data_IF_482976783616
#
_entry.id   IF_482976783616
#
_cell.length_a   1.000
_cell.length_b   1.000
_cell.length_c   1.000
_cell.angle_alpha   90.00
_cell.angle_beta   90.00
_cell.angle_gamma   90.00
#
_symmetry.space_group_name_H-M   'P 1'
#
loop_
_entity.id
_entity.type
_entity.pdbx_description
1 polymer ?
#
# COMPACT_ATOMS: atom_id res chain seq x y z
N UNK A 1 21.21 36.54 -15.42
CA UNK A 1 20.40 35.73 -16.26
C UNK A 1 19.43 35.38 -15.48
N UNK A 2 18.48 35.28 -15.75
CA UNK A 2 17.12 34.43 -15.21
C UNK A 2 17.48 32.53 -15.55
N UNK A 3 17.73 32.28 -14.19
CA UNK A 3 17.55 30.65 -14.71
C UNK A 3 16.11 30.25 -14.99
N UNK A 4 16.47 30.13 -16.14
CA UNK A 4 15.14 29.20 -16.20
C UNK A 4 14.92 27.86 -15.41
N UNK A 5 14.57 27.69 -14.78
CA UNK A 5 14.29 26.78 -13.44
C UNK A 5 13.58 25.70 -14.55
N UNK A 6 13.80 25.20 -15.28
CA UNK A 6 13.17 23.80 -15.71
C UNK A 6 12.65 22.90 -14.88
N UNK A 7 11.35 23.12 -14.65
CA UNK A 7 10.60 21.93 -13.54
C UNK A 7 11.02 20.35 -13.78
N UNK A 8 11.87 19.90 -13.08
CA UNK A 8 12.26 18.46 -13.41
C UNK A 8 10.90 17.70 -14.10
N UNK A 9 11.11 16.88 -15.28
CA UNK A 9 9.69 16.38 -15.99
C UNK A 9 9.09 14.90 -14.53
N UNK A 10 7.77 14.91 -14.39
CA UNK A 10 7.38 13.96 -13.85
C UNK A 10 7.82 12.84 -13.67
N UNK A 11 8.61 11.84 -13.20
CA UNK A 11 8.45 10.58 -13.13
C UNK A 11 7.69 9.55 -13.13
N UNK A 12 7.21 8.45 -14.46
CA UNK A 12 6.57 7.58 -14.06
C UNK A 12 4.99 8.15 -14.41
N UNK A 13 4.82 9.56 -14.75
CA UNK A 13 3.74 10.12 -14.99
C UNK A 13 2.38 9.63 -15.24
N UNK A 14 2.55 8.74 -17.17
CA UNK A 14 2.02 8.00 -17.07
C UNK A 14 2.13 6.25 -16.96
N UNK A 15 2.71 6.09 -16.40
CA UNK A 15 2.99 4.76 -15.83
C UNK A 15 2.19 4.07 -13.93
N UNK A 16 1.75 5.61 -13.21
CA UNK A 16 1.27 5.86 -12.01
C UNK A 16 0.23 6.12 -11.79
N UNK A 17 -1.07 5.48 -11.11
CA UNK A 17 -2.16 6.26 -10.40
C UNK A 17 -2.07 6.58 -8.65
N UNK A 18 -2.46 7.51 -8.33
CA UNK A 18 -2.77 7.93 -7.15
C UNK A 18 -4.23 7.43 -6.55
N UNK A 19 -4.08 6.48 -5.84
CA UNK A 19 -5.39 5.91 -5.14
C UNK A 19 -5.52 6.68 -3.60
N UNK A 20 -6.55 7.25 -3.34
CA UNK A 20 -7.23 7.79 -2.32
C UNK A 20 -9.18 7.75 -2.07
N UNK A 21 -8.60 6.80 -0.69
CA UNK A 21 -9.74 6.32 -0.17
C UNK A 21 -10.45 7.74 0.55
N UNK A 22 -12.00 7.92 0.64
CA UNK A 22 -12.36 9.38 1.08
C UNK A 22 -13.70 9.34 1.98
N UNK A 23 -13.92 9.99 3.08
CA UNK A 23 -15.49 10.00 3.34
C UNK A 23 -16.10 11.35 3.62
N UNK A 24 -14.57 12.46 2.73
CA UNK A 24 -15.07 14.02 2.58
C UNK A 24 -14.42 14.32 1.63
N UNK A 25 -14.07 15.89 1.55
CA UNK A 25 -13.79 16.98 0.80
C UNK A 25 -12.27 17.01 0.20
N UNK A 26 -11.91 17.10 -0.83
CA UNK A 26 -10.10 16.63 -1.03
C UNK A 26 -9.39 17.89 -0.95
N UNK A 27 -9.72 18.52 0.17
CA UNK A 27 -9.22 19.81 -0.11
C UNK A 27 -7.17 19.86 0.52
N UNK A 28 -7.34 18.94 1.32
CA UNK A 28 -5.48 18.67 1.29
C UNK A 28 -4.94 18.23 -0.02
N UNK A 29 -5.58 18.24 -1.47
CA UNK A 29 -5.10 18.00 -2.55
C UNK A 29 -4.15 19.51 -3.09
N UNK A 30 -4.67 20.61 -2.39
CA UNK A 30 -3.86 21.59 -2.56
C UNK A 30 -2.65 21.98 -1.96
N UNK A 31 -2.49 21.04 -0.96
CA UNK A 31 -1.25 20.72 -0.47
C UNK A 31 -0.22 20.22 -1.08
N UNK A 32 -0.53 19.02 -1.71
CA UNK A 32 0.05 18.41 -2.54
C UNK A 32 -0.07 18.70 -3.84
N UNK A 33 -0.85 19.66 -4.61
CA UNK A 33 -0.69 19.76 -5.93
C UNK A 33 0.52 20.02 -6.58
N UNK A 34 1.84 21.01 -6.19
CA UNK A 34 2.90 20.77 -6.72
C UNK A 34 3.76 19.23 -7.35
N UNK A 35 2.96 18.60 -6.67
CA UNK A 35 3.42 17.03 -6.40
C UNK A 35 2.33 15.92 -7.17
N UNK A 36 1.21 16.27 -6.74
CA UNK A 36 0.35 14.95 -7.59
C UNK A 36 -0.26 15.79 -8.79
N UNK A 37 -0.39 16.53 -9.13
CA UNK A 37 -1.59 17.61 -10.29
C UNK A 37 -0.75 17.04 -11.46
N UNK A 38 0.41 16.47 -11.66
CA UNK A 38 0.44 15.54 -13.13
C UNK A 38 -0.10 14.47 -13.27
N UNK A 39 -0.38 13.72 -12.36
CA UNK A 39 -1.20 12.38 -11.70
C UNK A 39 -2.35 12.40 -12.18
N UNK A 40 -2.91 11.14 -12.28
CA UNK A 40 -4.38 10.43 -12.81
C UNK A 40 -4.69 10.02 -11.33
N UNK A 41 -5.74 10.47 -10.54
CA UNK A 41 -6.21 10.27 -9.47
C UNK A 41 -7.70 9.13 -9.53
N UNK A 42 -7.26 8.15 -8.44
CA UNK A 42 -8.10 6.99 -8.56
C UNK A 42 -9.01 7.35 -7.05
N UNK A 43 -10.01 8.17 -7.26
CA UNK A 43 -10.88 8.33 -5.26
C UNK A 43 -11.95 7.21 -5.09
N UNK A 44 -11.75 6.56 -4.15
CA UNK A 44 -12.83 5.69 -3.85
C UNK A 44 -13.97 6.08 -2.71
N UNK A 45 -15.12 7.10 -2.89
CA UNK A 45 -15.79 7.42 -1.69
C UNK A 45 -16.40 6.32 -1.19
N UNK A 46 -16.05 6.14 0.19
CA UNK A 46 -17.00 5.19 1.26
C UNK A 46 -17.89 6.20 1.97
N UNK A 47 -18.73 5.44 2.36
CA UNK A 47 -19.77 5.79 3.70
C UNK A 47 -21.23 6.09 2.64
N UNK A 48 -21.42 7.31 2.82
CA UNK A 48 -22.78 7.27 1.92
C UNK A 48 -22.37 8.02 0.60
N UNK A 49 -23.22 7.12 -0.74
CA UNK A 49 -23.28 7.52 -1.89
C UNK A 49 -23.94 8.61 -2.68
N UNK A 50 -24.45 9.17 -1.52
CA UNK A 50 -25.72 10.31 -2.10
C UNK A 50 -24.59 11.76 -2.01
N UNK A 51 -23.87 11.83 -0.65
CA UNK A 51 -23.36 12.76 -0.35
C UNK A 51 -21.83 12.63 -1.46
N UNK A 52 -22.19 14.82 -1.97
CA UNK A 52 -21.07 14.98 -3.03
C UNK A 52 -19.69 15.24 -2.10
N UNK A 53 -18.44 14.33 -2.78
CA UNK A 53 -17.33 14.56 -2.67
C UNK A 53 -16.48 16.01 -3.73
N UNK A 54 -15.97 17.04 -2.84
CA UNK A 54 -15.58 17.96 -3.69
C UNK A 54 -14.01 17.65 -3.78
N UNK A 55 -13.41 17.90 -5.17
CA UNK A 55 -12.21 17.85 -5.47
C UNK A 55 -11.97 19.02 -6.11
N UNK A 56 -10.98 19.37 -5.66
CA UNK A 56 -10.12 20.51 -6.30
C UNK A 56 -9.73 21.23 -7.56
N UNK A 57 -9.81 22.01 -8.21
CA UNK A 57 -9.97 21.78 -9.77
C UNK A 57 -8.50 21.92 -9.79
N UNK A 58 -8.75 21.24 -11.08
CA UNK A 58 -7.51 21.14 -12.00
C UNK A 58 -6.45 19.66 -12.07
N UNK A 59 -7.28 18.73 -11.19
CA UNK A 59 -6.43 17.61 -11.07
C UNK A 59 -7.59 16.72 -12.25
N UNK A 60 -6.91 15.50 -12.79
CA UNK A 60 -7.10 14.48 -13.40
C UNK A 60 -7.74 13.33 -12.59
N UNK A 61 -9.12 13.14 -12.53
CA UNK A 61 -9.32 11.91 -11.67
C UNK A 61 -10.76 11.33 -12.46
N UNK A 62 -10.80 9.85 -11.85
CA UNK A 62 -11.95 9.19 -11.72
C UNK A 62 -12.67 9.12 -10.10
N UNK A 63 -14.03 9.09 -9.84
CA UNK A 63 -14.42 9.06 -8.73
C UNK A 63 -15.53 7.40 -8.55
N UNK A 64 -14.96 6.67 -7.75
CA UNK A 64 -15.69 6.06 -7.65
C UNK A 64 -16.78 5.69 -6.44
N UNK A 65 -18.01 5.33 -5.97
CA UNK A 65 -18.58 5.09 -4.58
C UNK A 65 -19.04 3.63 -4.80
N UNK A 66 -20.02 3.17 -3.41
CA UNK A 66 -20.66 1.93 -3.57
C UNK A 66 -21.37 1.75 -4.39
N UNK A 67 -22.43 2.80 -5.57
CA UNK A 67 -23.05 2.15 -6.07
C UNK A 67 -21.97 1.91 -7.58
N UNK A 68 -21.26 2.55 -7.74
CA UNK A 68 -20.60 2.56 -9.03
C UNK A 68 -19.34 0.44 -8.80
N UNK A 69 -19.03 0.19 -7.34
CA UNK A 69 -18.64 -1.02 -7.16
C UNK A 69 -19.65 -2.06 -7.16
N UNK A 70 -20.91 -1.76 -7.13
CA UNK A 70 -21.77 -2.75 -6.86
C UNK A 70 -22.57 -3.12 -8.25
N UNK A 71 -22.39 -2.25 -8.96
CA UNK A 71 -22.57 -1.95 -10.28
C UNK A 71 -21.68 -2.93 -11.40
N UNK A 72 -20.38 -2.59 -10.82
CA UNK A 72 -18.99 -3.07 -11.85
C UNK A 72 -18.69 -4.47 -11.44
N UNK A 73 -18.22 -4.97 -9.77
CA UNK A 73 -18.45 -6.13 -9.38
C UNK A 73 -19.60 -7.12 -8.96
N UNK A 74 -20.67 -6.47 -9.47
CA UNK A 74 -22.27 -7.23 -9.39
C UNK A 74 -21.92 -8.07 -7.93
N UNK A 75 -22.69 -9.47 -7.42
CA UNK A 75 -22.08 -10.22 -6.40
C UNK A 75 -20.41 -10.46 -5.76
N UNK A 76 -19.47 -9.48 -6.34
CA UNK A 76 -18.28 -9.64 -6.24
C UNK A 76 -18.04 -8.75 -5.34
N UNK A 77 -18.66 -7.68 -5.02
CA UNK A 77 -18.86 -6.08 -4.79
C UNK A 77 -18.73 -6.82 -3.13
N UNK A 78 -18.88 -8.02 -2.71
CA UNK A 78 -18.99 -8.06 -0.84
C UNK A 78 -17.69 -8.53 -0.79
N UNK A 79 -16.70 -8.89 -1.86
CA UNK A 79 -14.89 -8.81 -1.11
C UNK A 79 -14.60 -7.34 -0.88
N UNK A 80 -14.98 -6.19 -1.10
CA UNK A 80 -14.72 -5.12 -1.00
C UNK A 80 -15.18 -4.01 0.34
N UNK A 81 -14.74 -4.27 1.21
CA UNK A 81 -14.98 -3.25 2.60
C UNK A 81 -15.67 -2.50 2.51
N UNK A 82 -16.39 -2.11 3.72
CA UNK A 82 -17.33 -0.76 3.74
C UNK A 82 -17.51 0.19 5.02
N UNK A 83 -17.54 1.18 5.28
CA UNK A 83 -16.85 2.06 6.20
C UNK A 83 -15.53 2.16 6.81
N UNK A 84 -14.45 2.14 5.68
CA UNK A 84 -13.40 1.56 6.21
C UNK A 84 -12.67 1.96 4.96
N UNK A 85 -11.45 1.73 5.48
CA UNK A 85 -10.45 2.63 4.63
C UNK A 85 -10.10 1.47 3.44
N UNK A 86 -10.08 0.43 3.80
CA UNK A 86 -9.99 -1.11 2.92
C UNK A 86 -10.78 -0.83 1.63
N UNK A 87 -11.67 0.17 1.61
CA UNK A 87 -12.36 0.36 -0.15
C UNK A 87 -11.32 0.69 -0.89
N UNK A 88 -10.20 0.99 -1.04
CA UNK A 88 -9.15 1.55 -1.78
C UNK A 88 -8.78 0.42 -2.24
N UNK A 89 -8.60 -0.72 -2.31
CA UNK A 89 -8.54 -2.04 -3.12
C UNK A 89 -9.36 -2.16 -4.34
N UNK A 90 -10.48 -1.78 -4.35
CA UNK A 90 -11.75 -0.86 -5.79
C UNK A 90 -10.94 -0.44 -6.66
N UNK A 91 -9.82 0.53 -5.70
CA UNK A 91 -9.18 1.49 -6.92
C UNK A 91 -7.75 0.83 -7.47
N UNK A 92 -7.50 -0.29 -6.64
CA UNK A 92 -6.32 -1.15 -6.87
C UNK A 92 -6.61 -1.42 -8.33
N UNK A 93 -7.91 -2.20 -8.35
CA UNK A 93 -8.59 -3.80 -8.89
C UNK A 93 -8.60 -2.71 -10.71
N UNK A 94 -8.93 -0.82 -10.23
CA UNK A 94 -9.70 -0.65 -11.62
C UNK A 94 -8.25 0.06 -12.66
N UNK A 95 -7.47 0.45 -11.16
CA UNK A 95 -6.34 1.22 -12.31
C UNK A 95 -5.87 0.08 -13.26
N UNK A 96 -5.24 0.91 -14.64
CA UNK A 96 -4.47 -0.05 -15.86
C UNK A 96 -2.88 0.43 -15.37
N UNK A 97 -2.50 1.18 -14.86
CA UNK A 97 -0.73 2.10 -14.65
C UNK A 97 -0.41 0.54 -14.01
N UNK A 98 0.96 0.53 -14.57
CA UNK A 98 1.69 -0.35 -13.55
C UNK A 98 1.98 -0.02 -12.16
N UNK A 99 2.25 1.52 -11.85
CA UNK A 99 2.75 1.90 -10.07
C UNK A 99 1.09 2.08 -10.01
N UNK A 100 1.24 2.24 -8.61
CA UNK A 100 0.37 2.50 -7.35
C UNK A 100 1.07 3.37 -6.34
N UNK A 101 0.20 4.46 -6.01
CA UNK A 101 0.72 5.17 -4.62
C UNK A 101 -0.97 5.49 -4.19
N UNK A 102 -0.69 4.71 -2.82
CA UNK A 102 -2.10 5.48 -2.22
C UNK A 102 -1.29 6.09 -0.79
N UNK A 103 -2.85 7.19 -0.69
CA UNK A 103 -1.93 8.13 0.91
C UNK A 103 -3.26 8.34 0.90
N UNK A 104 -3.84 8.82 2.21
CA UNK A 104 -4.97 8.86 3.02
C UNK A 104 -4.98 10.18 3.23
N UNK A 105 -6.63 10.87 3.50
CA UNK A 105 -6.86 12.25 2.84
C UNK A 105 -6.74 12.83 4.12
N UNK A 106 -6.18 12.72 5.32
CA UNK A 106 -5.16 13.64 6.35
C UNK A 106 -3.99 12.63 6.49
N UNK A 107 -2.81 12.80 5.88
CA UNK A 107 -1.96 12.68 5.67
C UNK A 107 -1.58 13.90 4.12
N UNK A 108 -0.58 14.57 4.72
CA UNK A 108 -0.15 16.07 4.61
C UNK A 108 1.43 15.90 3.79
N UNK A 109 1.39 17.06 3.51
CA UNK A 109 3.18 17.02 2.61
C UNK A 109 3.60 17.42 4.25
N UNK A 110 5.35 16.97 4.81
CA UNK A 110 5.83 16.59 5.42
C UNK A 110 7.29 17.46 5.20
N UNK A 111 8.01 17.91 6.31
CA UNK A 111 9.35 18.59 6.13
C UNK A 111 10.41 18.18 6.12
N UNK A 112 11.42 18.23 5.73
CA UNK A 112 12.95 17.57 5.53
C UNK A 112 13.29 18.67 7.31
N UNK A 113 14.66 17.91 7.63
CA UNK A 113 15.63 18.86 8.55
C UNK A 113 15.67 20.22 8.32
N UNK A 114 15.89 20.41 6.93
CA UNK A 114 15.99 21.92 6.46
C UNK A 114 14.68 22.42 6.10
N UNK A 115 13.55 22.07 6.63
CA UNK A 115 12.54 22.80 6.62
C UNK A 115 11.83 22.69 5.10
N UNK A 116 12.15 21.78 3.53
CA UNK A 116 12.07 21.60 2.67
C UNK A 116 10.42 20.91 2.32
N UNK A 117 10.09 21.04 2.26
CA UNK A 117 8.37 20.16 1.61
C UNK A 117 9.04 18.81 0.94
N UNK A 118 8.88 17.44 1.48
CA UNK A 118 9.09 16.54 0.98
C UNK A 118 8.34 15.55 0.36
N UNK A 119 8.91 15.84 -1.37
CA UNK A 119 7.81 14.91 -2.41
C UNK A 119 8.14 13.32 -1.91
N UNK A 120 7.28 13.11 -1.49
CA UNK A 120 6.67 11.35 -0.93
C UNK A 120 6.69 10.61 -2.29
N UNK A 121 5.82 10.94 -3.51
CA UNK A 121 5.85 10.21 -4.71
C UNK A 121 7.29 9.90 -4.94
N UNK A 122 8.19 11.15 -5.46
CA UNK A 122 8.96 10.69 -5.83
C UNK A 122 10.15 9.76 -5.17
N UNK A 123 9.93 9.98 -4.12
CA UNK A 123 10.89 9.15 -3.00
C UNK A 123 10.19 7.82 -3.28
N UNK A 124 8.85 7.59 -3.22
CA UNK A 124 8.48 6.10 -3.41
C UNK A 124 8.77 5.82 -4.58
N UNK A 125 8.52 6.39 -5.96
CA UNK A 125 8.95 6.13 -7.26
C UNK A 125 10.50 5.58 -7.28
N UNK A 126 11.33 6.47 -6.65
CA UNK A 126 13.06 5.86 -6.66
C UNK A 126 12.86 4.84 -5.99
N UNK A 127 11.98 4.15 -5.26
CA UNK A 127 12.29 3.25 -4.17
C UNK A 127 12.23 1.67 -5.05
N UNK A 128 10.89 2.18 -5.40
CA UNK A 128 10.20 0.98 -6.83
C UNK A 128 11.19 0.77 -7.67
N UNK A 129 11.77 1.84 -8.01
CA UNK A 129 13.11 1.70 -9.59
C UNK A 129 14.02 1.50 -9.50
N UNK A 130 14.34 0.97 -7.72
CA UNK A 130 15.94 0.72 -7.37
C UNK A 130 15.35 -0.67 -7.25
N UNK A 131 16.62 -1.45 -7.18
CA UNK A 131 16.44 -2.96 -6.43
C UNK A 131 16.28 -3.21 -5.04
N UNK A 132 15.99 -4.10 -4.09
CA UNK A 132 15.82 -4.61 -2.64
C UNK A 132 17.31 -5.42 -2.74
N UNK A 133 17.31 -5.53 -1.41
CA UNK A 133 18.73 -6.58 -1.03
C UNK A 133 18.27 -7.62 -0.18
N UNK A 134 16.70 -8.60 0.12
CA UNK A 134 16.62 -9.20 0.70
C UNK A 134 17.06 -10.15 1.59
N UNK A 135 17.93 -11.09 0.38
CA UNK A 135 18.71 -12.14 0.94
C UNK A 135 20.37 -11.92 1.49
N UNK A 136 20.28 -10.48 1.91
CA UNK A 136 22.06 -10.26 2.50
C UNK A 136 21.63 -9.58 3.38
N UNK A 137 22.08 -8.83 4.42
CA UNK A 137 21.23 -7.01 4.95
C UNK A 137 22.80 -6.65 4.83
N UNK A 138 22.91 -5.50 4.02
CA UNK A 138 23.64 -4.48 4.27
C UNK A 138 23.19 -3.66 5.32
N UNK A 139 24.35 -3.15 6.34
CA UNK A 139 24.36 -3.37 7.69
C UNK A 139 24.08 -1.55 7.72
N UNK A 140 24.36 -0.70 6.43
CA UNK A 140 24.58 0.39 6.48
C UNK A 140 23.46 0.73 5.70
N UNK A 141 23.06 1.36 4.95
CA UNK A 141 21.85 1.72 4.66
C UNK A 141 21.93 1.19 2.92
N UNK A 142 20.24 1.21 2.40
CA UNK A 142 19.92 1.05 0.78
C UNK A 142 21.27 1.21 -0.25
N UNK A 143 21.97 0.41 -0.61
CA UNK A 143 23.15 0.26 -1.57
C UNK A 143 22.77 1.21 -2.78
N UNK A 144 21.34 1.48 -3.10
CA UNK A 144 21.15 1.81 -4.51
C UNK A 144 20.88 3.26 -3.96
N UNK A 145 21.45 3.98 -2.95
CA UNK A 145 20.61 5.53 -2.72
C UNK A 145 21.96 6.02 -2.80
N UNK A 146 21.58 7.38 -3.38
CA UNK A 146 23.22 8.86 -3.07
C UNK A 146 24.07 8.32 -1.80
N UNK A 147 25.47 8.05 -1.65
CA UNK A 147 26.17 8.55 -0.87
C UNK A 147 26.48 7.10 -0.25
N UNK A 148 25.42 6.07 -0.59
CA UNK A 148 25.34 4.65 0.13
C UNK A 148 26.20 3.63 -0.78
N UNK A 149 26.39 2.36 -0.69
CA UNK A 149 27.09 1.32 -1.01
C UNK A 149 27.14 0.13 -0.22
N UNK A 150 27.50 -1.07 -0.52
CA UNK A 150 27.72 -2.49 -0.15
C UNK A 150 28.67 -2.49 0.47
N UNK A 151 28.33 -2.74 1.76
CA UNK A 151 29.62 -2.84 2.64
C UNK A 151 30.49 -4.23 2.65
N UNK A 152 31.57 -3.89 2.93
CA UNK A 152 32.34 -5.31 3.16
C UNK A 152 32.27 -6.31 3.49
N UNK A 153 32.15 -7.39 3.05
CA UNK A 153 31.46 -8.88 3.33
C UNK A 153 29.98 -9.30 2.97
N UNK A 154 29.83 -7.83 2.01
CA UNK A 154 28.44 -8.15 1.17
C UNK A 154 28.86 -9.34 -0.18
N UNK A 155 28.12 -10.20 -0.77
CA UNK A 155 28.80 -11.22 -1.62
C UNK A 155 28.35 -10.47 -2.85
N UNK A 156 29.27 -10.21 -3.96
CA UNK A 156 29.21 -9.94 -5.27
C UNK A 156 28.07 -10.05 -6.05
N UNK A 157 27.94 -11.30 -6.11
CA UNK A 157 27.00 -12.41 -6.65
C UNK A 157 25.41 -11.80 -6.04
N UNK A 158 25.17 -10.95 -5.10
CA UNK A 158 24.22 -10.61 -4.72
C UNK A 158 23.46 -9.35 -4.59
N UNK A 159 24.81 -8.38 -5.48
CA UNK A 159 24.93 -7.05 -5.49
C UNK A 159 23.94 -6.20 -6.43
N UNK A 160 23.07 -7.47 -7.26
CA UNK A 160 22.11 -6.89 -8.09
C UNK A 160 21.08 -6.90 -7.80
N UNK A 161 20.89 -7.51 -6.17
CA UNK A 161 19.26 -7.33 -6.09
C UNK A 161 18.33 -7.94 -6.12
N UNK A 162 17.05 -7.70 -6.19
CA UNK A 162 15.89 -8.09 -6.49
C UNK A 162 15.15 -6.80 -7.18
N UNK A 163 14.22 -7.47 -8.10
CA UNK A 163 13.01 -6.46 -8.22
C UNK A 163 12.23 -5.81 -6.65
N UNK A 164 11.70 -4.43 -6.80
CA UNK A 164 11.18 -3.78 -5.83
C UNK A 164 9.42 -3.74 -5.90
N UNK A 165 8.96 -5.04 -5.43
CA UNK A 165 7.32 -4.48 -5.06
C UNK A 165 6.41 -3.66 -4.54
N UNK A 166 7.31 -3.67 -3.30
CA UNK A 166 6.60 -2.74 -2.43
C UNK A 166 7.45 -1.75 -1.50
N UNK A 167 7.06 -0.14 -1.73
CA UNK A 167 8.11 0.94 -0.83
C UNK A 167 7.01 1.08 0.03
N UNK A 168 7.05 0.90 1.39
CA UNK A 168 6.29 1.51 2.46
C UNK A 168 7.15 2.84 2.79
N UNK A 169 5.99 3.50 3.06
CA UNK A 169 6.44 5.10 3.39
C UNK A 169 6.29 4.86 5.07
N UNK A 170 6.73 6.19 5.96
CA UNK A 170 6.46 6.16 7.39
C UNK A 170 5.85 7.85 7.40
N UNK A 171 5.87 8.18 8.70
CA UNK A 171 5.01 9.46 8.64
C UNK A 171 5.83 10.28 10.02
N UNK A 172 5.77 11.74 10.27
CA UNK A 172 5.82 12.56 11.23
C UNK A 172 4.35 12.63 11.65
N UNK A 173 4.86 13.74 12.93
CA UNK A 173 4.09 13.69 14.23
C UNK A 173 2.74 12.96 14.34
N UNK A 174 1.95 12.46 14.36
CA UNK A 174 0.91 11.14 14.78
C UNK A 174 1.46 9.67 14.93
N UNK A 175 2.12 9.08 15.35
CA UNK A 175 2.78 7.94 15.35
C UNK A 175 1.13 6.68 14.78
N UNK A 176 1.55 5.87 13.90
CA UNK A 176 0.32 4.32 13.65
C UNK A 176 1.05 3.50 15.48
N UNK A 177 0.57 4.08 15.94
CA UNK A 177 -0.05 3.20 17.27
C UNK A 177 -1.33 2.45 17.79
N UNK A 178 -0.98 1.26 17.83
CA UNK A 178 -2.13 0.79 18.33
C UNK A 178 -2.90 1.28 19.28
N UNK A 179 -4.05 1.16 19.75
CA UNK A 179 -4.92 2.22 20.33
C UNK A 179 -4.66 1.79 22.20
N UNK A 180 -4.12 0.98 22.60
CA UNK A 180 -3.53 0.66 23.48
C UNK A 180 -2.58 1.71 24.01
N UNK A 181 -1.41 1.34 22.97
CA UNK A 181 0.12 2.35 22.79
C UNK A 181 -0.48 4.32 23.24
N UNK A 182 -1.65 4.28 22.18
CA UNK A 182 -2.17 5.72 21.73
C UNK A 182 -2.34 6.11 23.06
N UNK A 183 -3.23 5.50 23.88
CA UNK A 183 -4.32 5.76 25.26
C UNK A 183 -3.38 5.78 26.28
N UNK A 184 -2.20 5.62 26.24
CA UNK A 184 -0.64 5.85 27.34
C UNK A 184 -0.40 6.74 27.13
N UNK A 185 0.33 7.00 25.86
CA UNK A 185 1.17 7.95 25.38
C UNK A 185 0.23 8.84 24.16
N UNK A 186 -0.60 9.77 24.87
CA UNK A 186 -1.78 10.47 24.07
C UNK A 186 -0.99 11.65 23.54
N UNK A 187 -0.09 12.18 24.05
CA UNK A 187 0.95 13.26 23.71
C UNK A 187 2.18 12.93 22.94
N UNK A 188 2.66 11.74 22.41
CA UNK A 188 3.86 11.04 22.10
C UNK A 188 3.46 11.82 20.50
N UNK A 189 4.71 12.31 19.64
CA UNK A 189 4.78 12.70 18.36
C UNK A 189 6.22 12.22 17.76
N UNK A 190 5.90 11.75 16.72
CA UNK A 190 7.10 11.03 15.76
C UNK A 190 7.83 12.77 15.54
N UNK A 191 8.64 12.90 15.65
CA UNK A 191 9.72 14.52 15.11
C UNK A 191 10.82 13.56 14.73
N UNK A 192 10.92 12.95 14.81
CA UNK A 192 12.80 11.55 14.09
C UNK A 192 12.70 11.70 12.90
N UNK A 193 12.98 12.27 12.35
CA UNK A 193 13.38 12.12 10.87
C UNK A 193 14.45 11.51 10.80
N UNK A 194 14.86 10.38 10.02
CA UNK A 194 15.51 8.89 9.82
C UNK A 194 15.87 9.35 8.49
N UNK A 195 16.83 9.91 7.33
CA UNK A 195 16.96 9.82 6.11
C UNK A 195 17.82 8.34 5.73
N UNK A 196 17.06 7.72 5.74
CA UNK A 196 17.45 5.93 5.61
C UNK A 196 16.08 5.51 4.91
N UNK A 197 16.45 4.95 3.80
CA UNK A 197 15.92 3.36 3.44
C UNK A 197 16.69 1.94 3.44
N UNK A 198 15.82 1.13 3.76
CA UNK A 198 15.90 0.00 4.16
C UNK A 198 15.25 -1.24 3.73
N UNK A 199 15.49 -2.43 3.02
CA UNK A 199 15.37 -3.44 2.77
C UNK A 199 14.56 -4.10 3.95
N UNK A 200 13.26 -4.72 3.63
CA UNK A 200 12.55 -5.73 5.10
C UNK A 200 13.25 -7.29 4.04
N UNK A 201 13.94 -7.61 5.20
CA UNK A 201 14.44 -9.19 5.16
C UNK A 201 13.69 -9.52 4.22
N UNK A 202 14.20 -10.81 3.66
CA UNK A 202 13.48 -12.24 3.59
C UNK A 202 12.99 -12.90 4.80
N UNK A 203 11.76 -13.63 5.18
CA UNK A 203 11.20 -14.31 5.96
C UNK A 203 11.01 -13.16 7.17
N UNK A 204 11.13 -12.07 7.51
CA UNK A 204 10.77 -11.46 7.97
C UNK A 204 9.39 -10.56 7.70
N UNK A 205 8.46 -10.84 8.22
CA UNK A 205 7.04 -10.08 9.11
C UNK A 205 7.47 -8.41 9.22
N UNK A 206 6.24 -7.17 8.86
CA UNK A 206 6.26 -5.94 9.35
C UNK A 206 5.14 -5.30 9.26
N UNK A 207 5.01 -4.80 10.19
CA UNK A 207 3.70 -3.94 9.98
C UNK A 207 3.49 -2.79 9.28
N UNK A 208 2.44 -3.55 8.34
CA UNK A 208 2.47 -2.39 7.20
C UNK A 208 1.22 -1.12 6.97
N UNK A 209 1.76 -0.14 7.01
CA UNK A 209 0.66 1.04 6.98
C UNK A 209 0.08 1.37 5.85
N UNK A 210 -0.83 1.51 5.24
CA UNK A 210 -2.31 1.49 4.11
C UNK A 210 -1.57 3.65 3.95
N UNK A 211 -1.51 4.36 4.66
CA UNK A 211 -1.50 5.56 4.77
C UNK A 211 -0.34 6.18 4.03
N UNK A 212 0.85 5.79 3.49
CA UNK A 212 1.76 6.03 2.84
C UNK A 212 2.37 4.70 2.55
N UNK A 213 2.06 4.39 0.91
CA UNK A 213 2.26 2.64 0.32
C UNK A 213 2.32 3.37 -1.27
N UNK A 214 3.47 2.74 -1.89
CA UNK A 214 3.71 2.62 -3.25
C UNK A 214 3.79 0.85 -3.79
N UNK A 215 3.79 0.84 -4.83
CA UNK A 215 3.44 -0.27 -5.00
C UNK A 215 3.78 -0.82 -6.58
N UNK A 216 4.75 -1.61 -7.17
CA UNK A 216 4.32 -2.06 -8.45
C UNK A 216 3.20 -3.16 -8.71
N UNK A 217 2.21 -2.30 -9.50
CA UNK A 217 0.92 -3.51 -9.33
C UNK A 217 0.73 -4.38 -10.05
N UNK A 218 1.87 -4.86 -11.16
CA UNK A 218 1.96 -5.69 -12.08
C UNK A 218 2.78 -7.01 -11.50
N UNK A 219 3.47 -6.12 -10.56
CA UNK A 219 4.55 -7.24 -9.45
C UNK A 219 3.81 -8.06 -8.70
N UNK A 220 3.04 -7.40 -7.89
CA UNK A 220 2.18 -7.40 -6.80
C UNK A 220 0.85 -7.59 -6.43
N UNK A 221 0.16 -6.48 -7.27
CA UNK A 221 -1.28 -6.13 -7.52
C UNK A 221 -2.34 -7.49 -7.23
N UNK A 222 -2.21 -8.23 -7.31
CA UNK A 222 -3.25 -9.31 -7.02
C UNK A 222 -3.11 -9.92 -5.13
N UNK A 223 -2.43 -9.26 -5.02
CA UNK A 223 -1.99 -9.57 -3.80
C UNK A 223 -1.62 -8.52 -2.52
N UNK A 224 -2.41 -7.38 -2.75
CA UNK A 224 -2.26 -6.21 -2.05
C UNK A 224 -4.01 -5.80 -1.63
N UNK A 225 -4.86 -7.02 -0.74
CA UNK A 225 -6.05 -6.96 -0.81
C UNK A 225 -6.13 -6.68 0.89
N UNK A 226 -6.59 -5.80 1.21
CA UNK A 226 -7.04 -5.59 2.95
C UNK A 226 -8.21 -5.84 3.30
N UNK A 227 -8.66 -7.29 2.99
CA UNK A 227 -9.01 -8.31 3.45
C UNK A 227 -10.78 -7.06 3.68
N UNK A 228 -11.58 -8.05 4.32
CA UNK A 228 -12.75 -7.92 5.07
C UNK A 228 -12.77 -7.05 6.54
N UNK A 229 -12.79 -5.80 6.54
CA UNK A 229 -13.36 -4.92 7.61
C UNK A 229 -14.12 -4.04 7.55
N UNK A 230 -14.42 -3.66 8.85
CA UNK A 230 -15.14 -2.04 8.70
C UNK A 230 -16.61 -3.07 9.46
N UNK A 231 -18.00 -2.38 8.62
CA UNK A 231 -19.45 -2.43 8.75
C UNK A 231 -19.63 -3.64 9.01
N UNK A 232 -20.36 -4.41 9.90
CA UNK A 232 -20.85 -5.90 9.90
C UNK A 232 -19.62 -6.72 10.28
N UNK A 233 -18.03 -6.74 10.35
CA UNK A 233 -16.67 -7.57 10.92
C UNK A 233 -16.22 -7.07 12.31
N UNK A 234 -15.93 -8.34 12.40
CA UNK A 234 -15.35 -8.08 14.10
C UNK A 234 -14.17 -7.31 14.17
N UNK A 235 -13.09 -6.97 13.37
CA UNK A 235 -12.43 -6.41 13.25
C UNK A 235 -12.12 -5.33 12.35
N UNK A 236 -11.51 -4.27 13.03
CA UNK A 236 -10.92 -3.33 11.96
C UNK A 236 -9.32 -2.79 12.19
N UNK A 237 -9.19 -1.81 11.51
CA UNK A 237 -7.37 -1.26 11.64
C UNK A 237 -6.22 -2.12 11.57
N UNK A 238 -6.51 -3.22 11.59
CA UNK A 238 -5.96 -4.47 10.80
C UNK A 238 -5.88 -4.30 9.38
N UNK A 239 -6.22 -4.13 8.15
CA UNK A 239 -7.12 -4.53 7.01
C UNK A 239 -5.58 -4.47 6.09
N UNK A 240 -4.79 -3.34 6.52
CA UNK A 240 -3.31 -3.06 5.59
C UNK A 240 -1.96 -4.18 6.51
N UNK A 241 -1.75 -4.63 7.64
CA UNK A 241 -1.01 -5.28 8.45
C UNK A 241 -1.56 -6.62 7.85
N UNK A 242 -2.75 -7.15 7.37
CA UNK A 242 -2.96 -8.28 7.21
C UNK A 242 -3.02 -8.44 5.79
N UNK A 243 -2.88 -7.41 4.95
CA UNK A 243 -2.13 -7.22 3.43
C UNK A 243 -0.47 -7.60 3.47
N UNK A 244 -0.27 -6.72 4.29
CA UNK A 244 1.30 -6.56 4.48
C UNK A 244 1.83 -7.92 4.70
N UNK A 245 1.15 -8.57 5.29
CA UNK A 245 2.00 -10.13 6.13
C UNK A 245 1.54 -11.19 4.68
N UNK A 246 0.49 -11.01 3.58
CA UNK A 246 0.15 -11.95 2.75
C UNK A 246 1.04 -11.86 1.67
N UNK A 247 0.62 -10.26 1.62
CA UNK A 247 1.94 -9.76 -0.02
C UNK A 247 3.71 -10.07 0.47
N UNK A 248 4.16 -10.19 1.36
CA UNK A 248 4.94 -10.29 2.06
C UNK A 248 5.70 -11.71 1.94
N UNK A 249 4.89 -12.43 2.62
CA UNK A 249 5.40 -14.16 2.37
C UNK A 249 5.07 -14.32 0.41
N UNK A 250 4.40 -13.67 -0.12
CA UNK A 250 4.29 -13.94 -1.51
C UNK A 250 5.80 -13.05 -2.51
N UNK A 251 5.99 -11.45 -1.97
CA UNK A 251 7.40 -11.41 -1.86
C UNK A 251 8.29 -11.91 -1.69
N UNK A 252 8.25 -13.12 -1.10
CA UNK A 252 9.68 -14.09 -0.40
C UNK A 252 9.51 -14.89 -1.36
N UNK A 253 8.77 -15.58 -1.74
CA UNK A 253 8.29 -17.03 -2.41
C UNK A 253 8.52 -16.38 -3.84
N UNK A 254 8.14 -15.37 -4.54
CA UNK A 254 8.44 -15.06 -5.67
C UNK A 254 9.43 -14.61 -5.69
N UNK A 255 10.73 -14.11 -4.94
CA UNK A 255 12.03 -13.44 -4.91
C UNK A 255 11.48 -12.02 -5.23
N UNK A 256 10.50 -11.19 -4.89
CA UNK A 256 10.56 -9.87 -5.07
C UNK A 256 11.31 -8.96 -3.34
N UNK A 257 11.44 -8.12 -3.36
CA UNK A 257 11.97 -7.20 -2.36
C UNK A 257 10.81 -5.80 -1.67
N UNK A 258 10.83 -5.79 -0.71
CA UNK A 258 10.22 -4.63 -0.34
C UNK A 258 11.05 -3.37 0.56
N UNK A 259 10.63 -2.43 0.41
CA UNK A 259 11.72 -1.57 1.31
C UNK A 259 10.48 -0.58 2.05
N UNK A 260 11.43 -0.26 3.26
CA UNK A 260 10.57 0.81 3.98
C UNK A 260 11.63 1.79 4.47
N UNK A 261 11.16 3.15 5.19
CA UNK A 261 12.16 3.89 5.90
C UNK A 261 11.25 5.20 4.81
N UNK A 262 12.01 5.74 4.02
CA UNK A 262 11.73 7.28 3.27
C UNK A 262 10.60 6.17 2.33
N UNK A 263 9.89 7.41 1.98
CA UNK A 263 9.52 8.68 2.80
C UNK A 263 8.55 8.81 3.49
N UNK A 264 8.63 10.16 3.74
CA UNK A 264 7.62 10.45 5.44
C UNK A 264 6.56 11.28 4.81
N UNK A 265 5.35 11.53 5.60
CA UNK A 265 4.34 12.09 5.14
C UNK A 265 4.06 12.70 6.41
N UNK A 266 3.11 13.91 6.79
CA UNK A 266 2.78 14.31 7.85
C UNK A 266 1.51 14.14 8.10
N UNK A 267 1.32 12.89 9.33
CA UNK A 267 -0.07 12.56 9.46
C UNK A 267 -0.56 13.27 10.44
N UNK A 268 -2.04 14.05 10.61
CA UNK A 268 -2.64 14.75 11.69
C UNK A 268 -3.50 14.67 12.44
N UNK A 269 -4.40 13.21 12.03
CA UNK A 269 -5.55 12.78 12.97
C UNK A 269 -5.06 11.69 14.09
N UNK A 270 -5.61 12.16 15.28
CA UNK A 270 -6.09 11.39 15.81
C UNK A 270 -7.11 11.00 16.51
N UNK A 271 -7.48 9.97 15.83
CA UNK A 271 -8.78 9.11 15.60
C UNK A 271 -8.97 9.18 17.88
N UNK A 272 -10.06 8.38 17.69
CA UNK A 272 -10.91 8.63 19.35
C UNK A 272 -9.90 7.33 20.08
N UNK A 273 -8.79 6.98 20.65
CA UNK A 273 -8.20 6.09 21.16
C UNK A 273 -9.26 4.74 21.91
N UNK A 274 -10.15 4.99 22.55
CA UNK A 274 -11.34 3.94 22.82
C UNK A 274 -11.97 3.55 21.83
N UNK A 275 -12.55 4.01 20.97
CA UNK A 275 -13.29 3.50 19.55
C UNK A 275 -12.25 2.45 18.85
N UNK A 276 -11.42 2.84 18.56
CA UNK A 276 -9.86 2.29 17.83
C UNK A 276 -9.75 0.78 18.24
N UNK A 277 -9.68 1.31 19.76
CA UNK A 277 -9.47 -0.26 21.12
C UNK A 277 -10.86 -0.82 21.07
N UNK A 278 -12.07 -0.86 20.75
CA UNK A 278 -12.85 -1.83 20.21
C UNK A 278 -12.77 -2.33 19.24
N UNK A 279 -12.61 -1.77 18.25
CA UNK A 279 -12.10 -2.25 16.60
C UNK A 279 -10.80 -3.41 16.58
N UNK A 280 -10.08 -2.91 17.27
CA UNK A 280 -8.67 -3.61 17.31
C UNK A 280 -8.38 -4.59 18.61
N UNK A 281 -9.58 -4.88 19.51
CA UNK A 281 -9.16 -5.90 20.51
C UNK A 281 -9.03 -7.31 19.92
N UNK A 282 -10.14 -7.44 19.20
CA UNK A 282 -9.83 -9.32 18.56
C UNK A 282 -8.70 -9.11 17.69
N UNK A 283 -8.32 -7.91 17.01
CA UNK A 283 -6.91 -8.16 16.11
C UNK A 283 -5.83 -8.36 17.17
N UNK A 284 -5.61 -7.41 18.40
CA UNK A 284 -4.75 -8.03 19.07
C UNK A 284 -4.77 -9.09 19.40
N UNK A 285 -5.53 -10.00 19.93
CA UNK A 285 -5.71 -11.24 20.59
C UNK A 285 -5.40 -12.18 19.40
N UNK A 286 -5.84 -11.97 18.54
CA UNK A 286 -6.02 -13.18 17.26
C UNK A 286 -4.66 -13.23 16.59
N UNK A 287 -3.67 -11.69 16.84
CA UNK A 287 -1.81 -11.42 16.19
C UNK A 287 -1.36 -12.79 16.41
N UNK A 288 -1.74 -12.47 17.77
CA UNK A 288 -0.75 -14.05 18.55
C UNK A 288 -0.60 -15.38 18.00
N UNK A 289 -1.62 -15.32 17.45
CA UNK A 289 -2.24 -16.88 16.26
C UNK A 289 -1.41 -16.39 14.42
N UNK A 290 -2.09 -15.15 14.38
CA UNK A 290 -1.55 -14.44 12.88
C UNK A 290 -0.22 -14.82 12.97
N UNK A 291 0.58 -14.14 13.63
CA UNK A 291 2.24 -14.16 13.27
C UNK A 291 3.06 -15.36 13.11
N UNK A 292 2.80 -16.47 13.62
CA UNK A 292 3.04 -17.38 14.09
C UNK A 292 2.38 -18.33 12.51
N UNK A 293 1.23 -18.25 12.49
CA UNK A 293 0.64 -18.49 10.84
C UNK A 293 1.61 -18.11 9.92
N UNK A 294 1.99 -16.78 9.29
CA UNK A 294 2.49 -16.62 8.83
C UNK A 294 3.59 -16.44 8.38
N UNK A 295 4.46 -16.54 9.44
CA UNK A 295 5.74 -17.26 9.89
C UNK A 295 6.06 -18.73 9.51
N UNK A 296 4.98 -19.62 9.61
CA UNK A 296 5.29 -21.11 9.08
C UNK A 296 4.38 -20.90 7.55
N UNK A 297 4.24 -20.11 7.34
CA UNK A 297 3.58 -20.61 5.99
C UNK A 297 4.72 -20.95 4.68
N UNK A 298 4.38 -21.71 3.69
CA UNK A 298 5.20 -22.34 2.91
C UNK A 298 3.95 -22.70 1.96
N UNK A 299 4.60 -21.61 0.73
CA UNK A 299 3.51 -22.01 -0.55
C UNK A 299 4.59 -23.15 -1.76
N UNK A 300 3.99 -23.46 -2.34
CA UNK A 300 4.45 -24.61 -2.92
C UNK A 300 4.82 -23.97 -4.38
N UNK A 301 6.15 -24.64 -4.81
CA UNK A 301 7.21 -23.97 -5.81
C UNK A 301 5.81 -23.99 -6.94
N UNK A 302 4.87 -24.80 -6.87
CA UNK A 302 4.28 -24.45 -8.20
C UNK A 302 3.30 -23.01 -8.92
N UNK A 303 3.41 -22.86 -7.32
CA UNK A 303 2.63 -21.34 -7.55
C UNK A 303 3.57 -20.63 -7.70
N UNK A 304 3.82 -20.02 -9.04
CA UNK A 304 4.73 -19.00 -9.69
C UNK A 304 3.82 -17.52 -10.08
N UNK A 305 2.77 -17.67 -10.01
CA UNK A 305 2.11 -16.40 -9.96
C UNK A 305 1.60 -15.45 -8.70
N UNK A 306 1.26 -14.31 -8.90
CA UNK A 306 0.68 -13.90 -7.33
C UNK A 306 -0.58 -14.10 -7.19
N UNK A 307 -1.44 -14.45 -8.17
CA UNK A 307 -2.88 -15.07 -8.32
C UNK A 307 -2.46 -16.82 -7.28
N UNK A 308 -1.94 -17.45 -8.09
CA UNK A 308 -1.85 -18.80 -7.39
C UNK A 308 -1.11 -18.81 -6.27
N UNK A 309 -0.39 -17.84 -5.64
CA UNK A 309 0.46 -17.89 -4.47
C UNK A 309 -0.73 -17.06 -3.61
N UNK A 310 -1.91 -16.53 -3.81
CA UNK A 310 -2.38 -15.76 -2.93
C UNK A 310 -3.91 -16.97 -2.85
N UNK A 311 -4.46 -17.80 -3.91
CA UNK A 311 -5.33 -19.01 -3.74
C UNK A 311 -5.08 -19.83 -2.91
N UNK A 312 -3.73 -20.19 -2.81
CA UNK A 312 -3.07 -21.27 -2.16
C UNK A 312 -2.94 -20.27 -0.34
N UNK A 313 -2.66 -19.30 -0.53
CA UNK A 313 -2.54 -18.43 0.79
C UNK A 313 -3.98 -18.92 1.61
N UNK A 314 -4.89 -18.31 0.55
CA UNK A 314 -6.63 -18.57 0.77
C UNK A 314 -6.85 -19.98 1.41
N UNK A 315 -6.26 -20.61 1.61
CA UNK A 315 -6.29 -22.49 1.13
C UNK A 315 -6.11 -22.46 3.20
N UNK A 316 -4.67 -22.54 2.71
CA UNK A 316 -4.35 -22.42 4.13
C UNK A 316 -4.67 -21.23 5.47
N UNK A 317 -5.14 -20.38 4.83
CA UNK A 317 -5.97 -19.36 5.71
C UNK A 317 -7.21 -20.39 6.54
N UNK A 318 -8.01 -20.59 6.11
CA UNK A 318 -9.08 -21.37 6.07
C UNK A 318 -8.80 -22.90 6.74
N UNK A 319 -7.43 -23.20 6.69
CA UNK A 319 -7.76 -24.68 7.04
C UNK A 319 -6.67 -24.51 8.50
N UNK A 320 -6.30 -23.22 9.03
CA UNK A 320 -5.63 -23.02 9.74
C UNK A 320 -6.20 -21.91 11.17
N UNK A 321 -6.80 -20.41 10.47
CA UNK A 321 -6.98 -19.75 10.66
C UNK A 321 -8.69 -19.85 11.35
N UNK A 322 -9.61 -20.92 10.65
CA UNK A 322 -10.97 -20.91 11.21
C UNK A 322 -11.52 -21.27 12.01
N UNK A 323 -10.84 -21.98 13.26
CA UNK A 323 -10.55 -22.37 14.18
C UNK A 323 -10.48 -21.25 15.21
N UNK A 324 -10.16 -19.93 14.97
CA UNK A 324 -9.96 -18.98 15.89
C UNK A 324 -10.79 -18.17 15.82
N UNK A 325 -11.85 -17.94 14.97
CA UNK A 325 -13.18 -17.26 14.24
C UNK A 325 -13.52 -17.68 13.29
N UNK A 326 -15.07 -17.65 12.88
CA UNK A 326 -15.52 -17.62 12.06
C UNK A 326 -15.56 -16.62 10.77
N UNK A 327 -14.52 -15.40 11.06
CA UNK A 327 -13.96 -14.63 10.28
C UNK A 327 -13.70 -14.78 9.05
N UNK A 328 -11.94 -15.77 9.75
CA UNK A 328 -11.09 -16.08 8.70
C UNK A 328 -11.59 -17.36 7.87
N UNK A 329 -12.45 -17.73 8.08
CA UNK A 329 -13.59 -18.80 7.04
C UNK A 329 -14.13 -17.77 5.65
N UNK A 330 -15.12 -16.95 6.29
CA UNK A 330 -15.54 -15.75 5.41
C UNK A 330 -14.16 -15.17 4.31
N UNK A 331 -12.96 -14.67 5.33
CA UNK A 331 -12.17 -13.94 4.43
C UNK A 331 -11.37 -14.86 3.73
N UNK A 332 -11.10 -15.74 3.90
CA UNK A 332 -10.65 -16.70 2.95
C UNK A 332 -11.38 -16.61 1.81
N UNK A 333 -12.90 -17.29 1.76
CA UNK A 333 -13.58 -16.84 0.76
C UNK A 333 -13.49 -15.78 -0.29
N UNK A 334 -13.72 -14.93 0.43
CA UNK A 334 -13.36 -13.17 -0.19
C UNK A 334 -12.20 -13.10 -0.47
N UNK A 335 -10.80 -14.14 -0.10
CA UNK A 335 -9.42 -13.75 -0.82
C UNK A 335 -9.73 -14.50 -2.05
N UNK A 336 -10.33 -15.42 -2.37
CA UNK A 336 -10.82 -16.02 -3.67
C UNK A 336 -11.73 -15.37 -4.20
N UNK A 337 -12.70 -14.43 -3.92
CA UNK A 337 -13.55 -13.79 -4.61
C UNK A 337 -13.10 -12.33 -5.14
N UNK A 338 -11.87 -12.09 -4.39
CA UNK A 338 -11.11 -11.17 -4.56
C UNK A 338 -10.34 -11.00 -6.18
N UNK A 339 -9.67 -12.18 -6.21
CA UNK A 339 -8.67 -12.66 -7.20
C UNK A 339 -9.86 -12.95 -8.38
N UNK A 340 -10.31 -13.50 -8.46
CA UNK A 340 -11.67 -13.76 -9.32
C UNK A 340 -11.93 -12.18 -9.93
N UNK A 341 -12.10 -11.32 -9.02
CA UNK A 341 -12.96 -10.18 -9.58
C UNK A 341 -11.71 -9.48 -10.16
N UNK A 342 -10.34 -9.63 -9.92
CA UNK A 342 -9.21 -9.28 -9.51
C UNK A 342 -9.22 -9.09 -11.31
N UNK A 343 -9.16 -10.73 -11.89
CA UNK A 343 -8.96 -11.90 -13.26
C UNK A 343 -9.64 -10.97 -14.41
N UNK A 344 -10.78 -10.99 -13.76
CA UNK A 344 -12.45 -10.50 -14.50
C UNK A 344 -11.83 -9.06 -14.77
N UNK A 345 -11.63 -8.29 -13.98
CA UNK A 345 -11.42 -6.41 -14.60
C UNK A 345 -9.98 -6.60 -15.20
N UNK A 346 -8.70 -7.40 -15.12
CA UNK A 346 -7.57 -7.53 -15.60
C UNK A 346 -7.01 -8.69 -16.48
N UNK A 347 -7.52 -9.29 -17.39
CA UNK A 347 -7.47 -10.53 -18.23
C UNK A 347 -6.05 -10.28 -18.37
N UNK A 348 -5.50 -11.75 -18.07
CA UNK A 348 -4.01 -11.80 -18.79
C UNK A 348 -3.80 -11.93 -19.85
N UNK A 349 -3.21 -11.02 -20.58
CA UNK A 349 -2.77 -11.00 -21.73
C UNK A 349 -3.44 -9.47 -22.65
N UNK A 350 -4.03 -8.60 -21.58
CA UNK A 350 -3.58 -7.28 -21.80
C UNK A 350 -2.78 -6.38 -21.32
N UNK A 351 -1.62 -7.07 -22.45
CA UNK A 351 -1.01 -5.66 -22.75
C UNK A 351 -1.36 -5.04 -23.42
N UNK A 352 -0.85 -3.61 -22.48
CA UNK A 352 -0.73 -2.26 -22.48
C UNK A 352 -1.09 -1.93 -24.28
N UNK A 353 -2.11 -1.63 -25.22
CA UNK A 353 -2.03 -1.88 -26.59
C UNK A 353 -0.83 -0.63 -26.92
N UNK A 354 0.28 -1.32 -27.69
CA UNK A 354 1.14 -0.58 -28.42
C UNK A 354 0.96 0.65 -28.59
N UNK A 355 0.67 1.74 -27.92
CA UNK A 355 0.66 2.67 -28.44
C UNK A 355 1.68 3.72 -29.42
N UNK A 356 1.28 3.98 -30.61
CA UNK A 356 1.87 4.06 -31.62
C UNK A 356 3.14 4.92 -31.34
N UNK A 357 4.35 4.82 -31.54
CA UNK A 357 5.59 5.96 -31.18
C UNK A 357 4.85 7.52 -32.34
N UNK A 358 3.98 8.44 -31.82
CA UNK A 358 3.98 9.32 -33.09
C UNK A 358 4.53 10.24 -32.79
N UNK A 359 5.25 10.46 -34.36
CA UNK A 359 6.29 11.31 -34.26
C UNK A 359 6.11 12.54 -33.80
N UNK A 360 7.24 13.15 -33.59
CA UNK A 360 7.37 15.18 -33.48
C UNK A 360 6.98 15.63 -34.50
N UNK A 361 5.96 16.60 -34.41
CA UNK A 361 6.23 17.74 -35.28
C UNK A 361 5.61 19.21 -34.41
#
# INVERSE_FOLDING_TARGET
MADSKVSPTPLLKDELDIVIPTIRNLDFLEMWRPFFQPYHLIIVQDGDPSKVIKVPEGFDYELYNRNDINRILGPKASCISFKDSACRCFGYMVSKKKYIYTIDDDCFVAKDPSGKNINALEQHIKNLLTPSTPNFFNTLYDPYREGADFVRGYPFSLREGVATAVSHGLWLNIPDYDAPTQLVKPLERNTRYVDAVLTIPKSTLFPMCGMNLAFDRELIGPAMYFGLMGDGQPIGRYDDMWAGWCMKVICDHLGFGVKTGLPYIWHSKASNPFVNLKKEYKGIYWQEELIPFFQAVKLPKECTTVQECYIELSKQVKAKLAGVDEYFDKLADAMVTWIEAWDELNPSGSKAADLPNGASK
#
